data_IF_588625735091
#
_entry.id   IF_588625735091
#
_cell.length_a   1.000
_cell.length_b   1.000
_cell.length_c   1.000
_cell.angle_alpha   90.00
_cell.angle_beta   90.00
_cell.angle_gamma   90.00
#
_symmetry.space_group_name_H-M   'P 1'
#
loop_
_entity.id
_entity.type
_entity.pdbx_description
1 polymer ?
#
# COMPACT_ATOMS: atom_id res chain seq x y z
N UNK A 1 2.24 -33.69 -16.02
CA UNK A 1 2.69 -32.47 -15.81
C UNK A 1 3.00 -31.12 -16.62
N UNK A 2 3.14 -31.58 -17.94
CA UNK A 2 3.51 -30.33 -19.30
C UNK A 2 2.01 -29.56 -19.53
N UNK A 3 1.00 -30.29 -19.49
CA UNK A 3 -0.61 -30.43 -20.07
C UNK A 3 -0.68 -29.35 -19.11
N UNK A 4 -0.97 -29.15 -17.79
CA UNK A 4 -0.76 -28.12 -17.20
C UNK A 4 -0.48 -27.04 -17.31
N UNK A 5 0.90 -27.14 -17.42
CA UNK A 5 1.64 -25.56 -17.34
C UNK A 5 1.37 -25.28 -18.67
N UNK A 6 0.72 -25.51 -19.30
CA UNK A 6 0.73 -25.51 -20.75
C UNK A 6 -0.88 -24.74 -20.70
N UNK A 7 -1.80 -25.49 -20.17
CA UNK A 7 -2.99 -24.30 -20.00
C UNK A 7 -3.06 -23.14 -18.97
N UNK A 8 -2.11 -23.46 -18.27
CA UNK A 8 -2.09 -21.86 -17.39
C UNK A 8 -1.33 -20.59 -17.93
N UNK A 9 -0.44 -20.92 -19.21
CA UNK A 9 0.33 -20.10 -19.66
C UNK A 9 -0.72 -19.74 -20.90
N UNK A 10 -1.44 -20.09 -21.36
CA UNK A 10 -2.84 -19.54 -22.33
C UNK A 10 -3.84 -19.43 -21.15
N UNK A 11 -4.10 -19.54 -20.90
CA UNK A 11 -4.76 -18.75 -20.03
C UNK A 11 -4.26 -17.14 -19.48
N UNK A 12 -2.69 -16.82 -18.96
CA UNK A 12 -2.30 -16.13 -18.49
C UNK A 12 -2.33 -15.29 -19.79
N UNK A 13 -2.32 -15.38 -20.59
CA UNK A 13 -2.12 -14.67 -22.02
C UNK A 13 -3.21 -14.07 -22.54
N UNK A 14 -4.35 -15.05 -22.66
CA UNK A 14 -5.42 -14.41 -22.69
C UNK A 14 -6.11 -13.58 -21.36
N UNK A 15 -6.16 -13.79 -20.29
CA UNK A 15 -6.20 -12.75 -19.28
C UNK A 15 -5.50 -11.42 -19.64
N UNK A 16 -4.23 -11.49 -19.97
CA UNK A 16 -3.28 -10.39 -20.65
C UNK A 16 -3.93 -9.62 -21.39
N UNK A 17 -4.07 -10.88 -22.36
CA UNK A 17 -4.40 -9.55 -23.69
C UNK A 17 -5.89 -8.74 -23.43
N UNK A 18 -7.14 -9.13 -22.83
CA UNK A 18 -7.93 -8.96 -21.94
C UNK A 18 -7.83 -7.44 -21.21
N UNK A 19 -7.32 -7.54 -20.42
CA UNK A 19 -6.73 -6.34 -19.75
C UNK A 19 -5.77 -5.05 -20.84
N UNK A 20 -5.41 -5.88 -21.61
CA UNK A 20 -4.60 -4.37 -22.52
C UNK A 20 -5.88 -4.27 -23.69
N UNK A 21 -6.77 -4.91 -23.83
CA UNK A 21 -8.04 -4.54 -24.69
C UNK A 21 -9.15 -3.71 -23.80
N UNK A 22 -9.04 -3.72 -22.49
CA UNK A 22 -10.17 -3.14 -21.64
C UNK A 22 -9.55 -1.69 -21.12
N UNK A 23 -8.31 -1.91 -21.22
CA UNK A 23 -7.91 -0.43 -20.91
C UNK A 23 -7.77 -0.27 -19.22
N UNK A 24 -7.40 -1.26 -18.56
CA UNK A 24 -7.64 -1.66 -17.11
C UNK A 24 -6.13 -0.80 -16.24
N UNK A 25 -5.64 -0.29 -17.22
CA UNK A 25 -3.83 0.14 -16.60
C UNK A 25 -4.74 1.89 -16.28
N UNK A 26 -5.96 1.96 -16.43
CA UNK A 26 -6.21 3.50 -16.55
C UNK A 26 -6.89 3.49 -15.13
N UNK A 27 -7.66 2.33 -14.58
CA UNK A 27 -8.21 1.97 -13.47
C UNK A 27 -7.65 2.66 -12.18
N UNK A 28 -5.95 2.42 -11.50
CA UNK A 28 -5.62 2.86 -10.52
C UNK A 28 -5.96 4.59 -11.22
N UNK A 29 -5.28 5.33 -11.78
CA UNK A 29 -5.60 6.80 -11.78
C UNK A 29 -6.66 7.14 -11.90
N UNK A 30 -8.06 6.42 -11.95
CA UNK A 30 -9.19 6.53 -12.15
C UNK A 30 -9.69 6.30 -10.53
N UNK A 31 -8.93 5.69 -9.76
CA UNK A 31 -9.20 5.08 -8.33
C UNK A 31 -8.66 6.47 -7.23
N UNK A 32 -7.26 7.16 -7.91
CA UNK A 32 -6.61 8.49 -7.36
C UNK A 32 -7.93 9.63 -7.32
N UNK A 33 -8.16 9.81 -8.28
CA UNK A 33 -8.88 11.00 -8.94
C UNK A 33 -10.66 10.47 -8.14
N UNK A 34 -11.16 9.42 -8.01
CA UNK A 34 -12.27 9.03 -7.21
C UNK A 34 -11.77 9.30 -5.82
N UNK A 35 -10.76 8.83 -5.37
CA UNK A 35 -10.46 9.27 -3.38
C UNK A 35 -10.30 10.50 -3.59
N UNK A 36 -9.86 11.45 -4.11
CA UNK A 36 -9.04 12.86 -4.32
C UNK A 36 -10.94 13.30 -4.08
N UNK A 37 -11.73 13.02 -5.20
CA UNK A 37 -13.46 13.85 -4.99
C UNK A 37 -14.37 13.23 -4.04
N UNK A 38 -13.97 12.35 -3.28
CA UNK A 38 -14.55 11.69 -2.52
C UNK A 38 -14.57 11.90 -0.92
N UNK A 39 -14.23 13.32 -0.02
CA UNK A 39 -13.71 13.54 1.57
C UNK A 39 -14.26 12.49 2.89
N UNK A 40 -15.29 11.77 2.34
CA UNK A 40 -15.64 10.74 3.09
C UNK A 40 -14.98 9.40 3.13
N UNK A 41 -13.97 9.28 2.31
CA UNK A 41 -12.93 8.47 2.31
C UNK A 41 -11.56 8.64 2.91
N UNK A 42 -11.26 10.31 2.99
CA UNK A 42 -10.10 11.02 3.79
C UNK A 42 -9.84 10.51 5.21
N UNK A 43 -10.70 10.56 5.82
CA UNK A 43 -10.59 10.08 7.12
C UNK A 43 -9.51 8.56 7.41
N UNK A 44 -10.00 7.43 6.66
CA UNK A 44 -9.73 5.97 6.33
C UNK A 44 -7.76 6.17 6.11
N UNK A 45 -7.82 7.34 4.78
CA UNK A 45 -6.26 7.54 4.15
C UNK A 45 -5.53 8.08 5.25
N UNK A 46 -5.85 9.29 6.06
CA UNK A 46 -5.02 10.21 7.05
C UNK A 46 -5.20 9.32 8.17
N UNK A 47 -6.01 8.42 8.74
CA UNK A 47 -5.56 7.76 9.78
C UNK A 47 -4.79 6.94 10.11
N UNK A 48 -4.00 6.49 8.55
CA UNK A 48 -3.48 5.19 8.67
C UNK A 48 -2.02 5.96 7.84
N UNK A 49 -2.40 7.53 7.23
CA UNK A 49 -1.24 7.28 6.74
C UNK A 49 -0.43 8.14 7.72
N UNK A 50 -0.86 9.13 8.46
CA UNK A 50 -0.22 9.48 9.67
C UNK A 50 0.81 8.53 10.73
N UNK A 51 0.74 7.93 11.21
CA UNK A 51 1.07 6.56 11.91
C UNK A 51 2.30 6.05 11.11
N UNK A 52 2.00 5.91 9.52
CA UNK A 52 3.09 5.52 8.59
C UNK A 52 4.25 6.46 8.06
N UNK A 53 3.78 7.94 8.31
CA UNK A 53 4.96 8.90 7.96
C UNK A 53 5.65 9.15 9.78
N UNK A 54 4.98 9.19 10.41
CA UNK A 54 6.00 9.28 11.95
C UNK A 54 6.60 7.83 11.83
N UNK A 55 6.69 7.00 11.41
CA UNK A 55 7.56 5.92 11.36
C UNK A 55 8.32 5.77 10.89
N UNK A 56 8.08 6.31 9.62
CA UNK A 56 9.14 6.64 8.55
C UNK A 56 10.02 7.74 8.73
N UNK A 57 9.58 8.49 9.66
CA UNK A 57 10.60 10.11 9.80
C UNK A 57 11.31 8.90 11.31
N UNK A 58 10.73 8.18 12.14
CA UNK A 58 11.82 8.09 13.60
C UNK A 58 12.42 6.80 13.07
N UNK A 59 12.52 6.10 11.76
CA UNK A 59 13.01 5.44 11.52
C UNK A 59 14.76 5.97 10.57
N UNK A 60 13.89 7.05 9.72
CA UNK A 60 14.71 7.65 9.16
C UNK A 60 15.92 8.21 10.07
N UNK A 61 15.20 9.36 10.88
CA UNK A 61 16.15 9.85 11.78
C UNK A 61 17.20 8.81 12.73
N UNK A 62 16.93 7.83 13.16
CA UNK A 62 17.52 6.84 13.56
C UNK A 62 18.37 6.22 12.75
N UNK A 63 18.30 5.90 11.74
CA UNK A 63 19.33 5.57 10.52
C UNK A 63 20.34 6.52 10.31
N UNK A 64 19.94 8.20 10.31
CA UNK A 64 20.79 9.10 9.94
C UNK A 64 21.67 9.19 11.25
N UNK A 65 21.10 9.13 12.50
CA UNK A 65 21.93 9.20 13.69
C UNK A 65 23.22 8.37 13.41
N UNK A 66 22.92 6.88 13.12
CA UNK A 66 23.87 5.61 13.34
C UNK A 66 24.45 5.24 12.03
N UNK A 67 24.15 5.33 11.19
CA UNK A 67 24.64 4.69 9.69
C UNK A 67 25.53 6.35 9.12
N UNK A 68 25.02 7.40 9.33
CA UNK A 68 25.14 8.77 8.11
C UNK A 68 26.79 8.82 8.69
N UNK A 69 27.37 8.54 9.59
CA UNK A 69 28.77 9.41 10.14
C UNK A 69 29.90 8.05 9.43
N UNK A 70 29.38 7.00 9.80
CA UNK A 70 30.62 6.12 9.31
C UNK A 70 30.59 6.08 7.74
N UNK A 71 29.04 5.81 7.38
CA UNK A 71 28.90 5.64 5.62
C UNK A 71 29.54 6.40 4.70
N UNK A 72 29.62 7.86 5.45
CA UNK A 72 29.86 9.31 4.99
C UNK A 72 31.34 8.93 5.07
N UNK A 73 31.94 8.73 6.19
CA UNK A 73 33.49 8.73 6.26
C UNK A 73 33.98 7.45 5.10
N UNK A 74 33.23 6.16 5.24
CA UNK A 74 33.91 4.98 3.75
C UNK A 74 33.76 5.55 2.53
N UNK A 75 32.52 6.30 2.16
CA UNK A 75 32.22 6.70 1.00
C UNK A 75 33.40 7.96 0.48
N UNK A 76 33.54 9.12 1.83
CA UNK A 76 34.55 10.08 1.35
C UNK A 76 36.24 9.35 0.97
N UNK A 77 36.30 8.63 2.14
CA UNK A 77 37.69 7.89 1.67
C UNK A 77 37.80 7.08 0.05
N UNK A 78 36.28 6.82 -0.02
CA UNK A 78 36.72 5.62 -1.37
C UNK A 78 36.25 6.70 -2.83
N UNK A 79 35.11 7.13 -2.63
CA UNK A 79 35.05 8.36 -3.93
C UNK A 79 35.14 9.69 -3.66
N UNK A 80 36.23 10.29 -2.91
CA UNK A 80 36.62 11.58 -2.49
C UNK A 80 35.63 12.49 -1.56
N UNK A 81 35.26 13.77 -1.63
CA UNK A 81 34.70 14.92 -1.10
C UNK A 81 33.10 14.48 -1.09
N UNK A 82 32.73 14.09 -2.44
CA UNK A 82 31.46 13.43 -3.32
C UNK A 82 30.87 12.78 -2.26
N UNK A 83 31.54 11.79 -1.15
CA UNK A 83 31.13 10.73 -0.73
C UNK A 83 30.12 10.90 0.28
N UNK A 84 30.01 12.38 0.74
CA UNK A 84 29.09 12.59 1.55
C UNK A 84 27.93 12.56 1.21
N UNK A 85 27.29 13.41 -0.18
CA UNK A 85 26.32 13.56 -0.95
C UNK A 85 26.15 12.22 -0.90
N UNK A 86 26.46 11.18 -1.69
CA UNK A 86 26.25 9.69 -1.71
C UNK A 86 25.84 9.30 -0.49
N UNK A 87 26.43 8.97 0.56
CA UNK A 87 26.16 8.80 1.62
C UNK A 87 24.24 9.07 2.39
N UNK A 88 24.22 10.26 1.76
CA UNK A 88 22.82 10.88 2.33
C UNK A 88 21.87 10.21 1.24
N UNK A 89 21.91 9.78 0.09
CA UNK A 89 20.98 9.66 -0.79
C UNK A 89 20.83 7.71 -0.57
N UNK A 90 21.69 7.11 -0.16
CA UNK A 90 22.16 5.75 0.28
C UNK A 90 21.36 5.50 1.32
N UNK A 91 21.58 6.42 2.78
CA UNK A 91 20.94 6.33 3.86
C UNK A 91 19.14 6.39 3.95
N UNK A 92 19.03 7.60 2.95
CA UNK A 92 17.47 7.57 2.75
C UNK A 92 17.10 6.29 1.77
N UNK A 93 17.69 5.70 1.00
CA UNK A 93 17.02 4.50 -0.02
C UNK A 93 17.15 3.20 0.81
N UNK A 94 18.12 2.83 2.17
CA UNK A 94 18.43 2.16 3.27
C UNK A 94 16.49 2.65 4.40
N UNK A 95 16.42 3.92 4.50
CA UNK A 95 15.47 4.13 5.21
C UNK A 95 14.16 3.84 4.69
N UNK A 96 14.11 4.38 3.55
CA UNK A 96 12.71 3.89 2.61
C UNK A 96 12.10 2.45 2.71
N UNK A 97 13.00 1.90 2.33
CA UNK A 97 13.52 0.72 2.20
C UNK A 97 12.78 -0.44 3.44
N UNK A 98 13.62 0.19 4.48
CA UNK A 98 13.26 -0.65 5.77
C UNK A 98 11.70 -0.21 6.73
N UNK A 99 11.25 1.46 6.18
CA UNK A 99 10.26 1.80 6.66
C UNK A 99 9.07 1.09 5.55
N UNK A 100 9.45 0.88 4.51
CA UNK A 100 8.01 0.25 3.50
C UNK A 100 8.21 -1.19 3.73
N UNK A 101 8.90 -2.09 4.42
CA UNK A 101 9.06 -3.25 4.64
C UNK A 101 7.89 -3.35 6.13
N UNK A 102 8.56 -2.55 6.70
CA UNK A 102 7.72 -2.67 8.09
C UNK A 102 6.17 -1.91 7.67
N UNK A 103 5.63 -0.88 7.06
CA UNK A 103 4.65 -0.51 6.75
C UNK A 103 3.81 -1.52 5.99
N UNK A 104 4.91 -2.25 5.34
CA UNK A 104 3.97 -3.67 4.19
C UNK A 104 3.69 -4.74 5.14
N UNK A 105 4.57 -5.25 6.04
CA UNK A 105 4.15 -5.80 7.40
C UNK A 105 2.75 -6.11 8.75
N UNK A 106 2.78 -4.45 8.53
CA UNK A 106 2.12 -4.07 9.88
C UNK A 106 0.90 -3.29 9.59
N UNK A 107 0.79 -2.27 8.48
CA UNK A 107 -0.97 -1.60 8.20
C UNK A 107 -0.65 -1.65 6.91
N UNK A 108 -0.38 -1.65 5.83
CA UNK A 108 -1.01 -1.46 4.28
C UNK A 108 -1.57 -2.20 3.25
N UNK A 109 -1.11 -3.71 3.91
CA UNK A 109 -2.78 -4.76 3.28
C UNK A 109 -4.03 -4.06 4.02
N UNK A 110 -4.04 -4.47 5.67
CA UNK A 110 -5.46 -3.85 5.79
C UNK A 110 -5.98 -2.79 5.86
N UNK A 111 -5.33 -1.42 5.45
CA UNK A 111 -5.56 -0.01 5.20
C UNK A 111 -6.29 -0.27 3.59
N UNK A 112 -5.68 -1.15 2.80
CA UNK A 112 -6.24 -1.16 1.55
C UNK A 112 -7.28 -1.75 1.26
N UNK A 113 -7.13 -3.19 1.95
CA UNK A 113 -8.75 -3.92 2.12
C UNK A 113 -9.66 -3.14 2.53
N UNK A 114 -9.19 -2.32 3.40
CA UNK A 114 -10.37 -1.28 4.26
C UNK A 114 -11.11 -0.19 3.38
N UNK A 115 -9.96 0.38 2.51
CA UNK A 115 -10.27 1.54 1.88
C UNK A 115 -11.21 1.24 0.35
N UNK A 116 -10.73 -0.18 -0.17
CA UNK A 116 -11.39 -0.42 -1.02
C UNK A 116 -12.96 -1.12 -1.15
N UNK A 117 -12.89 -1.92 0.38
CA UNK A 117 -14.69 -2.29 1.05
C UNK A 117 -15.10 -0.93 1.14
N UNK A 118 -14.63 0.25 1.90
CA UNK A 118 -15.56 1.65 2.04
C UNK A 118 -15.81 1.68 0.78
N UNK A 119 -14.85 1.72 -0.76
CA UNK A 119 -15.49 2.47 -1.55
C UNK A 119 -16.94 1.53 -1.96
N UNK A 120 -16.54 0.33 -2.24
CA UNK A 120 -17.49 -0.28 -2.77
C UNK A 120 -18.98 -0.11 -1.79
N UNK A 121 -19.17 0.02 -0.29
CA UNK A 121 -20.14 0.10 -0.35
C UNK A 121 -20.25 1.71 -0.42
N UNK A 122 -19.37 3.09 -0.29
CA UNK A 122 -20.04 4.11 -0.83
C UNK A 122 -20.69 4.20 -2.04
N UNK A 123 -20.26 3.23 -3.56
CA UNK A 123 -20.68 2.53 -4.61
C UNK A 123 -22.33 2.24 -4.32
N UNK A 124 -23.12 1.73 -3.42
CA UNK A 124 -23.93 0.99 -2.95
C UNK A 124 -24.10 -0.72 -3.73
N UNK A 125 -22.54 -0.87 -3.21
CA UNK A 125 -22.16 -2.83 -3.61
C UNK A 125 -21.86 -3.24 -2.40
N UNK A 126 -23.41 -3.19 -1.10
CA UNK A 126 -22.82 -3.58 -0.02
C UNK A 126 -23.34 -5.48 0.16
N UNK A 127 -23.66 -5.52 -1.08
CA UNK A 127 -23.73 -7.21 -1.26
C UNK A 127 -22.57 -8.03 -1.32
N UNK A 128 -21.66 -6.91 -1.86
CA UNK A 128 -19.96 -7.77 -2.15
C UNK A 128 -19.26 -7.57 -1.21
N UNK A 129 -19.63 -6.25 -0.44
CA UNK A 129 -18.70 -6.53 1.15
C UNK A 129 -19.50 -7.16 2.36
N UNK A 130 -20.44 -7.59 2.12
CA UNK A 130 -21.21 -8.39 3.23
C UNK A 130 -20.58 -9.72 2.66
N UNK A 131 -19.97 -10.21 1.93
CA UNK A 131 -19.87 -11.96 1.73
C UNK A 131 -18.18 -12.13 1.99
N UNK A 132 -17.57 -10.99 2.91
CA UNK A 132 -16.42 -11.20 3.38
C UNK A 132 -16.29 -10.20 4.96
N UNK A 133 -17.07 -9.37 5.18
CA UNK A 133 -17.07 -8.63 6.32
C UNK A 133 -18.50 -8.28 7.00
N UNK A 134 -18.79 -8.34 8.17
CA UNK A 134 -19.94 -7.52 9.13
C UNK A 134 -20.36 -6.34 8.51
N UNK A 135 -21.56 -6.10 7.99
CA UNK A 135 -21.96 -4.36 7.28
C UNK A 135 -22.57 -3.90 8.94
N UNK A 136 -22.58 -2.66 9.87
CA UNK A 136 -23.39 -2.02 10.45
C UNK A 136 -24.37 -1.36 9.67
N UNK A 137 -25.84 -2.13 10.10
CA UNK A 137 -27.13 -1.74 9.44
C UNK A 137 -27.43 -0.54 10.54
N UNK A 138 -27.13 0.56 9.78
CA UNK A 138 -27.78 1.79 11.05
C UNK A 138 -27.77 2.80 9.59
N UNK A 139 -28.98 3.39 9.74
CA UNK A 139 -29.84 4.26 8.76
C UNK A 139 -29.19 5.57 8.07
N UNK A 140 -27.66 5.59 8.78
CA UNK A 140 -26.56 7.22 8.57
C UNK A 140 -25.51 6.45 8.20
N UNK A 141 -25.25 4.75 8.20
CA UNK A 141 -23.99 4.81 7.90
C UNK A 141 -23.42 5.06 6.49
N UNK A 142 -22.55 5.63 5.62
CA UNK A 142 -21.83 5.81 4.58
C UNK A 142 -20.24 5.36 4.84
N UNK A 143 -20.15 4.66 3.29
CA UNK A 143 -18.83 4.36 3.75
C UNK A 143 -17.96 3.89 4.61
N UNK A 144 -16.81 4.39 5.44
CA UNK A 144 -15.92 3.70 6.36
C UNK A 144 -16.92 3.77 7.55
N UNK A 145 -18.15 4.17 8.09
CA UNK A 145 -18.68 4.13 9.02
C UNK A 145 -19.60 2.63 9.30
N UNK A 146 -19.64 2.20 8.02
CA UNK A 146 -20.66 1.11 7.77
C UNK A 146 -19.42 -0.51 7.49
N UNK A 147 -18.62 -0.13 8.05
CA UNK A 147 -17.51 -1.69 7.53
C UNK A 147 -17.25 -1.77 9.34
N UNK A 148 -17.77 -2.89 9.74
CA UNK A 148 -17.71 -3.39 10.80
C UNK A 148 -16.33 -4.59 11.10
N UNK A 149 -16.51 -5.61 11.44
CA UNK A 149 -15.35 -6.34 11.66
C UNK A 149 -14.97 -7.33 10.94
N UNK A 150 -13.62 -7.69 10.03
CA UNK A 150 -13.19 -8.57 9.11
C UNK A 150 -13.58 -10.05 9.39
N UNK A 151 -14.80 -10.68 8.73
CA UNK A 151 -14.99 -12.47 8.77
C UNK A 151 -13.60 -13.35 8.35
N UNK A 152 -13.23 -12.43 7.56
CA UNK A 152 -12.04 -13.07 7.04
C UNK A 152 -10.70 -13.14 7.55
N UNK A 153 -10.16 -13.61 8.78
CA UNK A 153 -9.05 -13.38 9.03
C UNK A 153 -7.99 -13.59 8.20
N UNK A 154 -7.40 -13.21 7.44
CA UNK A 154 -6.20 -13.58 6.29
C UNK A 154 -5.56 -14.34 7.62
N UNK A 155 -4.92 -15.69 7.01
CA UNK A 155 -4.18 -16.31 7.75
C UNK A 155 -2.46 -15.50 7.94
N UNK A 156 -2.23 -15.62 9.19
CA UNK A 156 -0.60 -15.22 9.20
C UNK A 156 0.17 -15.96 8.64
N UNK A 157 1.10 -15.96 7.31
CA UNK A 157 1.79 -16.33 6.97
C UNK A 157 3.17 -15.16 6.85
#
# INVERSE_FOLDING_TARGET
>A
MDAIVKSRINHVVQVSREIIVVGTYVYPLKGVYYLLTHPNLYGMVTSRLLPTMALGLIITTVMFFFTYVPQAALLTLLNGPFGVINAVSLVLSESATVTMMLARNFTLKETLVDIFDATLVSEGEDNLVSKGRELKAGRESKGASALGKNLIKLPER
#
